data_IF_704570634573
#
_entry.id   IF_704570634573
#
_cell.length_a   1.000
_cell.length_b   1.000
_cell.length_c   1.000
_cell.angle_alpha   90.00
_cell.angle_beta   90.00
_cell.angle_gamma   90.00
#
_symmetry.space_group_name_H-M   'P 1'
#
loop_
_entity.id
_entity.type
_entity.pdbx_description
1 polymer ?
#
# COMPACT_ATOMS: atom_id res chain seq x y z
N UNK A 1 -10.31 -21.49 -27.57
CA UNK A 1 -9.32 -22.77 -27.90
C UNK A 1 -10.15 -23.89 -28.36
N UNK A 2 -10.06 -23.97 -29.96
CA UNK A 2 -10.30 -25.29 -30.59
C UNK A 2 -9.45 -26.92 -29.87
N UNK A 3 -10.70 -27.96 -30.08
CA UNK A 3 -9.45 -29.04 -29.46
C UNK A 3 -9.06 -29.48 -30.44
N UNK A 4 -7.53 -29.86 -30.48
CA UNK A 4 -6.88 -30.11 -31.01
C UNK A 4 -7.59 -31.71 -31.10
N UNK A 5 -7.52 -31.96 -32.33
CA UNK A 5 -8.65 -33.64 -32.90
C UNK A 5 -7.06 -33.81 -34.03
N UNK A 6 -7.10 -35.65 -34.02
CA UNK A 6 -6.32 -36.30 -35.31
C UNK A 6 -6.69 -35.55 -36.52
N UNK A 7 -8.18 -35.25 -36.80
CA UNK A 7 -8.78 -35.12 -37.43
C UNK A 7 -8.15 -33.31 -38.34
N UNK A 8 -8.04 -32.97 -37.39
CA UNK A 8 -7.55 -31.43 -37.79
C UNK A 8 -6.00 -31.59 -38.09
N UNK A 9 -5.02 -32.35 -37.25
CA UNK A 9 -3.67 -32.85 -37.38
C UNK A 9 -3.36 -33.63 -38.91
N UNK A 10 -3.99 -34.09 -38.80
CA UNK A 10 -4.21 -34.71 -40.56
C UNK A 10 -4.19 -33.99 -41.67
N UNK A 11 -5.14 -32.89 -41.54
CA UNK A 11 -6.05 -31.57 -42.89
C UNK A 11 -4.64 -31.20 -42.83
N UNK A 12 -3.71 -30.53 -41.46
CA UNK A 12 -2.63 -30.08 -41.29
C UNK A 12 -1.40 -30.57 -42.15
N UNK A 13 -1.30 -31.84 -41.99
CA UNK A 13 -0.32 -32.68 -42.34
C UNK A 13 -0.41 -33.05 -44.10
N UNK A 14 -1.37 -33.04 -44.63
CA UNK A 14 -1.71 -33.47 -45.87
C UNK A 14 -1.23 -31.92 -46.50
N UNK A 15 -1.33 -31.01 -45.76
CA UNK A 15 -1.28 -29.34 -46.76
C UNK A 15 0.47 -29.61 -46.62
N UNK A 16 1.43 -29.80 -46.05
CA UNK A 16 2.33 -30.05 -46.09
C UNK A 16 2.98 -31.64 -47.17
N UNK A 17 2.07 -32.25 -47.74
CA UNK A 17 2.49 -33.19 -48.41
C UNK A 17 3.38 -34.29 -47.25
N UNK A 18 3.12 -33.87 -46.32
CA UNK A 18 3.72 -35.36 -45.53
C UNK A 18 2.65 -36.75 -44.85
N UNK A 19 3.47 -37.38 -45.37
CA UNK A 19 2.32 -38.93 -45.18
C UNK A 19 2.35 -39.75 -44.14
N UNK A 20 1.24 -39.33 -43.15
CA UNK A 20 1.23 -39.97 -42.32
C UNK A 20 0.17 -41.37 -42.26
N UNK A 21 0.57 -42.48 -42.26
CA UNK A 21 -0.08 -43.76 -42.74
C UNK A 21 -0.52 -44.62 -41.58
N UNK A 22 -0.08 -44.32 -39.81
CA UNK A 22 0.06 -45.07 -39.02
C UNK A 22 -1.22 -43.95 -37.86
N UNK A 23 -1.75 -44.15 -37.52
CA UNK A 23 -3.06 -43.47 -36.46
C UNK A 23 -2.43 -43.57 -35.46
N UNK A 24 -1.10 -44.47 -35.11
CA UNK A 24 -0.60 -44.41 -33.55
C UNK A 24 0.35 -43.22 -33.40
N UNK A 25 0.82 -42.57 -34.54
CA UNK A 25 1.92 -41.85 -34.64
C UNK A 25 1.20 -40.36 -34.51
N UNK A 26 -0.45 -40.34 -35.05
CA UNK A 26 -1.22 -38.97 -35.04
C UNK A 26 -1.79 -39.15 -33.82
N UNK A 27 -1.74 -40.06 -33.08
CA UNK A 27 -2.29 -39.86 -31.68
C UNK A 27 -1.34 -39.57 -30.69
N UNK A 28 -0.26 -39.73 -30.69
CA UNK A 28 1.25 -39.25 -30.69
C UNK A 28 1.36 -37.75 -30.31
N UNK A 29 1.10 -36.88 -31.64
CA UNK A 29 0.92 -36.22 -31.72
C UNK A 29 -0.46 -34.94 -31.32
N UNK A 30 -1.62 -35.50 -31.22
CA UNK A 30 -2.45 -35.07 -30.47
C UNK A 30 -2.05 -35.00 -28.74
N UNK A 31 -1.74 -35.76 -28.20
CA UNK A 31 -0.89 -35.83 -26.92
C UNK A 31 -0.07 -34.67 -26.66
N UNK A 32 0.97 -34.46 -27.35
CA UNK A 32 1.99 -33.81 -27.17
C UNK A 32 1.34 -32.45 -27.35
N UNK A 33 0.90 -31.80 -28.31
CA UNK A 33 -0.25 -30.97 -28.60
C UNK A 33 -0.56 -30.28 -27.36
N UNK A 34 -1.74 -31.68 -26.81
CA UNK A 34 -2.27 -31.11 -25.32
C UNK A 34 -1.50 -30.68 -24.01
N UNK A 35 -0.17 -31.34 -23.87
CA UNK A 35 0.55 -31.59 -23.36
C UNK A 35 1.28 -30.33 -23.09
N UNK A 36 1.54 -29.96 -24.55
CA UNK A 36 2.49 -28.65 -24.49
C UNK A 36 1.37 -27.26 -24.98
N UNK A 37 0.20 -27.40 -24.76
CA UNK A 37 -0.39 -26.13 -25.01
C UNK A 37 -0.43 -25.80 -26.28
N UNK A 38 0.26 -26.32 -27.42
CA UNK A 38 0.29 -26.02 -28.68
C UNK A 38 -1.12 -26.45 -29.99
N UNK A 39 -1.29 -25.29 -30.90
CA UNK A 39 -2.40 -25.54 -31.80
C UNK A 39 -2.19 -26.52 -32.63
N UNK A 40 -3.47 -27.19 -33.67
CA UNK A 40 -2.54 -28.23 -34.37
C UNK A 40 -1.94 -27.66 -35.99
N UNK A 41 -1.89 -26.55 -36.01
CA UNK A 41 -0.77 -25.70 -37.30
C UNK A 41 0.34 -25.52 -36.99
N UNK A 42 0.75 -24.51 -35.44
CA UNK A 42 1.91 -24.84 -35.00
C UNK A 42 2.35 -25.87 -34.82
N UNK A 43 2.00 -27.22 -34.04
CA UNK A 43 2.30 -28.09 -34.25
C UNK A 43 3.40 -28.52 -35.82
N UNK A 44 2.58 -28.69 -36.52
CA UNK A 44 3.22 -28.88 -37.90
C UNK A 44 4.00 -28.42 -38.42
N UNK A 45 4.29 -27.08 -38.17
CA UNK A 45 4.91 -25.94 -38.52
C UNK A 45 6.16 -26.03 -37.89
N UNK A 46 6.28 -26.21 -36.75
CA UNK A 46 7.62 -26.86 -35.68
C UNK A 46 8.24 -28.14 -36.06
N UNK A 47 7.03 -29.39 -36.40
CA UNK A 47 7.68 -30.09 -37.12
C UNK A 47 8.55 -29.92 -38.07
N UNK A 48 7.97 -29.48 -39.13
CA UNK A 48 8.48 -29.04 -40.62
C UNK A 48 9.52 -28.51 -40.12
N UNK A 49 9.26 -27.75 -39.49
CA UNK A 49 10.86 -26.94 -39.11
C UNK A 49 11.97 -27.99 -38.85
N UNK A 50 11.94 -28.44 -37.66
CA UNK A 50 12.69 -29.58 -36.87
C UNK A 50 13.40 -30.41 -38.09
N UNK A 51 12.12 -31.09 -38.75
CA UNK A 51 12.73 -32.47 -39.76
C UNK A 51 13.38 -31.82 -41.05
N UNK A 52 13.30 -30.28 -41.29
CA UNK A 52 14.33 -29.39 -42.18
C UNK A 52 15.38 -30.23 -41.70
N UNK A 53 15.85 -28.80 -40.36
CA UNK A 53 17.12 -28.71 -40.05
C UNK A 53 17.67 -30.36 -39.40
N UNK A 54 17.12 -31.42 -39.68
CA UNK A 54 17.64 -32.73 -39.77
C UNK A 54 17.91 -33.73 -40.93
N UNK A 55 17.82 -32.92 -41.87
CA UNK A 55 18.03 -33.00 -43.38
C UNK A 55 17.04 -34.21 -43.90
N UNK A 56 15.43 -33.75 -43.57
CA UNK A 56 14.17 -34.22 -44.11
C UNK A 56 14.15 -35.69 -43.54
N UNK A 57 13.91 -35.37 -41.87
CA UNK A 57 13.44 -36.46 -41.59
C UNK A 57 12.11 -37.09 -41.33
N UNK A 58 11.61 -38.24 -41.52
CA UNK A 58 10.11 -38.72 -41.42
C UNK A 58 9.46 -39.04 -40.80
N UNK A 59 8.17 -38.72 -40.64
CA UNK A 59 6.90 -38.68 -39.30
C UNK A 59 7.35 -40.16 -38.35
N UNK A 60 7.91 -40.54 -37.64
CA UNK A 60 7.87 -41.43 -37.13
C UNK A 60 7.69 -41.49 -35.23
N UNK A 61 7.48 -42.66 -34.98
CA UNK A 61 7.29 -42.29 -33.41
C UNK A 61 8.72 -41.90 -33.07
N UNK A 62 9.38 -42.68 -33.22
CA UNK A 62 11.07 -42.38 -32.29
C UNK A 62 11.45 -40.87 -33.00
N UNK A 63 11.14 -40.52 -34.20
CA UNK A 63 11.46 -39.15 -34.35
C UNK A 63 10.78 -38.07 -34.08
N UNK A 64 9.06 -38.50 -33.56
CA UNK A 64 8.50 -37.31 -31.88
C UNK A 64 8.30 -37.41 -31.31
N UNK A 65 9.02 -38.76 -30.87
CA UNK A 65 10.08 -38.52 -29.23
C UNK A 65 11.39 -37.52 -29.35
N UNK A 66 12.04 -38.18 -30.41
CA UNK A 66 13.16 -37.03 -30.33
C UNK A 66 12.80 -35.21 -30.47
N UNK A 67 11.84 -34.86 -31.01
CA UNK A 67 11.15 -33.86 -31.39
C UNK A 67 10.37 -33.44 -30.12
N UNK A 68 10.11 -34.27 -29.16
CA UNK A 68 9.49 -33.37 -28.26
C UNK A 68 10.61 -33.34 -27.23
N UNK A 69 11.61 -34.13 -26.95
CA UNK A 69 12.60 -33.81 -26.19
C UNK A 69 13.88 -32.52 -26.57
N UNK A 70 14.09 -32.06 -27.57
CA UNK A 70 15.03 -31.38 -28.30
C UNK A 70 14.18 -30.08 -28.72
N UNK A 71 12.60 -29.95 -28.60
CA UNK A 71 11.77 -28.88 -28.98
C UNK A 71 10.69 -28.32 -28.10
N UNK A 72 9.99 -29.45 -27.81
CA UNK A 72 8.80 -29.08 -27.15
C UNK A 72 9.11 -28.98 -25.64
N UNK A 73 10.39 -29.94 -25.20
CA UNK A 73 10.33 -29.58 -23.37
C UNK A 73 11.63 -28.90 -23.03
N UNK A 74 12.20 -28.08 -23.96
CA UNK A 74 13.14 -26.75 -24.09
C UNK A 74 12.50 -25.29 -24.29
N UNK A 75 11.06 -25.43 -24.94
CA UNK A 75 10.68 -24.58 -25.10
C UNK A 75 9.19 -23.75 -23.81
N UNK A 76 9.23 -25.20 -23.15
CA UNK A 76 8.39 -25.34 -21.58
C UNK A 76 8.97 -24.77 -20.72
N UNK A 77 10.40 -25.17 -20.86
CA UNK A 77 11.72 -24.49 -19.68
C UNK A 77 11.80 -22.83 -19.84
N UNK A 78 11.81 -22.49 -21.08
CA UNK A 78 12.06 -21.61 -21.23
C UNK A 78 10.78 -20.43 -20.78
N UNK A 79 9.73 -20.86 -20.95
CA UNK A 79 8.63 -20.29 -20.73
C UNK A 79 8.63 -20.04 -19.04
N UNK A 80 9.25 -20.89 -18.08
CA UNK A 80 9.33 -20.40 -16.54
C UNK A 80 11.01 -19.42 -16.79
N UNK A 81 11.47 -19.41 -17.86
CA UNK A 81 12.55 -18.31 -17.44
C UNK A 81 12.24 -16.58 -17.89
N UNK A 82 11.60 -16.30 -17.39
CA UNK A 82 11.21 -14.82 -17.68
C UNK A 82 12.41 -13.84 -17.53
N UNK A 83 13.45 -13.88 -17.94
CA UNK A 83 14.27 -13.03 -18.11
C UNK A 83 13.73 -11.53 -18.55
N UNK A 84 13.30 -10.72 -17.52
CA UNK A 84 12.53 -9.50 -18.00
C UNK A 84 13.84 -8.58 -18.82
N UNK A 85 13.77 -8.39 -20.00
CA UNK A 85 14.83 -7.58 -20.60
C UNK A 85 13.73 -5.91 -19.99
N UNK A 86 14.76 -5.45 -19.54
CA UNK A 86 14.44 -3.89 -19.09
C UNK A 86 13.53 -3.06 -20.36
N UNK A 87 12.05 -3.24 -20.53
CA UNK A 87 11.45 -2.05 -21.78
C UNK A 87 11.20 -0.84 -20.72
N UNK A 88 12.10 -0.07 -20.51
CA UNK A 88 11.85 1.03 -20.57
C UNK A 88 11.69 2.05 -22.06
N UNK A 89 10.74 2.36 -22.47
CA UNK A 89 10.85 3.40 -23.59
C UNK A 89 10.45 2.12 -24.81
N UNK A 90 8.76 1.86 -24.63
CA UNK A 90 7.93 1.49 -25.91
C UNK A 90 6.29 2.25 -25.71
N UNK A 91 5.87 3.01 -26.42
CA UNK A 91 4.83 3.63 -26.53
C UNK A 91 3.61 2.50 -25.90
N UNK A 92 3.16 2.39 -25.16
CA UNK A 92 2.36 1.03 -24.49
C UNK A 92 0.31 1.55 -25.10
N UNK A 93 0.08 0.51 -25.56
CA UNK A 93 -0.92 0.31 -26.57
C UNK A 93 -2.20 -0.20 -25.32
N UNK A 94 -3.58 0.26 -25.91
CA UNK A 94 -4.49 0.32 -24.89
C UNK A 94 -5.07 -1.22 -23.94
N UNK A 95 -4.93 -2.25 -24.60
CA UNK A 95 -4.58 -3.65 -23.84
C UNK A 95 -3.14 -3.30 -23.08
N UNK A 96 -2.87 -3.12 -22.48
CA UNK A 96 -1.99 -2.99 -21.27
C UNK A 96 -2.35 -2.23 -20.33
N UNK A 97 -3.36 -1.19 -20.19
CA UNK A 97 -3.68 -1.08 -18.78
C UNK A 97 -4.82 -2.47 -18.03
N UNK A 98 -4.76 -3.00 -18.41
CA UNK A 98 -5.26 -4.60 -17.43
C UNK A 98 -3.89 -5.12 -16.90
N UNK A 99 -2.96 -5.01 -16.98
CA UNK A 99 -2.08 -5.40 -16.81
C UNK A 99 -1.38 -4.68 -15.70
N UNK A 100 -1.20 -3.17 -15.99
CA UNK A 100 -1.08 -2.47 -15.24
C UNK A 100 -1.98 -1.88 -13.70
N UNK A 101 -2.62 -2.08 -14.19
CA UNK A 101 -4.11 -2.36 -12.83
C UNK A 101 -3.71 -3.55 -11.61
N UNK A 102 -3.37 -4.45 -12.38
CA UNK A 102 -2.87 -5.72 -11.85
C UNK A 102 -1.83 -5.28 -11.08
N UNK A 103 -0.50 -5.25 -11.83
CA UNK A 103 0.26 -4.76 -11.07
C UNK A 103 0.23 -3.86 -9.91
N UNK A 104 -0.26 -2.55 -10.07
CA UNK A 104 -1.20 -1.82 -8.89
C UNK A 104 -1.47 -2.31 -8.02
N UNK A 105 -2.73 -3.48 -8.51
CA UNK A 105 -3.57 -4.34 -7.14
C UNK A 105 -2.42 -5.33 -6.16
N UNK A 106 -1.25 -5.46 -6.67
CA UNK A 106 -0.86 -6.48 -6.34
C UNK A 106 0.66 -5.93 -5.08
N UNK A 107 0.89 -4.61 -6.02
CA UNK A 107 1.53 -3.54 -5.40
C UNK A 107 0.53 -2.90 -3.79
N UNK A 108 -0.55 -2.90 -3.79
CA UNK A 108 -1.27 -2.02 -3.00
C UNK A 108 -1.16 -3.60 -2.06
N UNK A 109 -1.64 -4.79 -2.07
CA UNK A 109 -1.60 -5.71 -1.92
C UNK A 109 -0.70 -6.71 -0.95
N UNK A 110 1.00 -6.25 -2.00
CA UNK A 110 1.66 -6.11 -0.93
C UNK A 110 2.22 -5.19 0.44
N UNK A 111 1.72 -3.98 0.55
CA UNK A 111 1.45 -2.65 0.98
C UNK A 111 0.92 -3.14 2.06
N UNK A 112 -0.26 -3.75 2.01
CA UNK A 112 -1.54 -3.97 3.10
C UNK A 112 -0.54 -5.18 4.07
N UNK A 113 0.79 -5.69 3.45
CA UNK A 113 1.11 -6.99 4.06
C UNK A 113 2.20 -6.90 5.44
N UNK A 114 1.96 -4.84 5.16
CA UNK A 114 3.40 -4.38 6.01
C UNK A 114 2.90 -3.31 6.84
N UNK A 115 1.17 -3.24 6.30
CA UNK A 115 0.42 -2.39 7.20
C UNK A 115 -0.33 -3.01 8.60
N UNK A 116 -0.21 -2.46 9.68
CA UNK A 116 -0.97 -2.96 11.10
C UNK A 116 -2.44 -1.79 11.12
N UNK A 117 -3.39 -3.23 11.39
CA UNK A 117 -2.99 -4.81 11.22
C UNK A 117 -3.06 -5.25 9.68
N UNK A 118 -2.16 -6.16 9.78
CA UNK A 118 -2.36 -6.61 8.50
C UNK A 118 -3.29 -7.84 7.97
N UNK A 119 -3.70 -7.61 6.62
CA UNK A 119 -4.84 -8.09 5.95
C UNK A 119 -4.51 -9.96 5.05
N UNK A 120 -3.97 -10.42 6.48
CA UNK A 120 -3.61 -11.85 6.54
C UNK A 120 -4.92 -12.48 7.00
N UNK A 121 -5.25 -13.53 5.72
CA UNK A 121 -6.44 -14.12 6.50
C UNK A 121 -6.61 -14.80 7.90
N UNK A 122 -7.34 -14.01 8.91
CA UNK A 122 -7.43 -14.64 10.25
C UNK A 122 -8.96 -14.20 10.62
N UNK A 123 -9.61 -14.86 11.54
CA UNK A 123 -10.71 -15.11 11.99
C UNK A 123 -10.90 -14.30 13.40
N UNK A 124 -11.29 -12.99 13.28
CA UNK A 124 -11.75 -12.29 14.69
C UNK A 124 -10.60 -11.62 14.79
N UNK A 125 -10.53 -10.28 15.19
CA UNK A 125 -11.79 -9.03 15.38
C UNK A 125 -10.90 -7.52 15.09
N UNK A 126 -11.81 -7.48 13.98
CA UNK A 126 -10.95 -5.49 13.41
C UNK A 126 -11.60 -4.80 14.33
N UNK A 127 -10.91 -4.19 14.81
CA UNK A 127 -10.97 -2.64 15.41
C UNK A 127 -11.84 -1.34 14.04
N UNK A 128 -11.67 -2.01 12.87
CA UNK A 128 -12.20 -0.84 11.94
C UNK A 128 -13.01 -1.80 10.80
N UNK A 129 -14.17 -1.73 10.63
CA UNK A 129 -15.40 -2.31 9.72
C UNK A 129 -14.63 -2.36 8.29
N UNK A 130 -13.88 -3.04 7.53
CA UNK A 130 -13.77 -2.92 6.29
C UNK A 130 -14.99 -4.30 5.77
N UNK A 131 -15.33 -4.22 4.31
CA UNK A 131 -16.33 -4.55 3.85
C UNK A 131 -16.49 -6.15 4.18
N UNK A 132 -17.74 -6.83 5.01
CA UNK A 132 -18.35 -8.27 4.54
C UNK A 132 -19.31 -7.73 3.70
N UNK A 133 -19.40 -8.30 2.55
CA UNK A 133 -20.60 -8.44 1.27
C UNK A 133 -21.72 -8.88 1.68
N UNK A 134 -22.75 -8.43 1.93
CA UNK A 134 -24.42 -8.20 2.59
C UNK A 134 -24.68 -9.51 1.78
N UNK A 135 -25.16 -10.61 2.72
CA UNK A 135 -25.78 -12.05 1.88
C UNK A 135 -27.32 -12.20 2.56
N UNK A 136 -27.98 -11.35 2.61
CA UNK A 136 -29.07 -11.16 2.98
C UNK A 136 -30.28 -9.91 2.72
N UNK A 137 -31.67 -10.20 1.44
CA UNK A 137 -31.98 -8.95 1.32
C UNK A 137 -33.75 -9.76 2.03
N UNK A 138 -33.88 -8.53 3.25
CA UNK A 138 -35.50 -8.67 3.59
C UNK A 138 -36.09 -7.43 4.38
N UNK A 139 -37.00 -6.84 3.65
CA UNK A 139 -38.45 -6.16 4.76
C UNK A 139 -38.14 -4.71 4.63
N UNK A 140 -39.15 -4.00 3.44
CA UNK A 140 -39.57 -2.95 3.76
C UNK A 140 -40.52 -2.28 4.32
N UNK A 141 -39.17 -1.09 5.25
CA UNK A 141 -39.66 0.00 6.58
C UNK A 141 -39.70 1.34 5.86
N UNK A 142 -40.64 2.26 5.15
CA UNK A 142 -39.80 3.51 5.04
C UNK A 142 -39.50 4.56 6.32
N UNK A 143 -38.70 5.07 6.55
CA UNK A 143 -38.25 5.64 7.26
C UNK A 143 -37.70 7.51 7.40
N UNK A 144 -38.27 8.32 7.59
CA UNK A 144 -38.20 9.93 7.36
C UNK A 144 -36.15 10.43 6.82
N UNK A 145 -36.25 10.79 5.88
CA UNK A 145 -35.26 11.89 5.59
C UNK A 145 -34.63 12.43 6.49
N UNK A 146 -33.10 11.29 6.57
CA UNK A 146 -32.13 12.00 8.10
C UNK A 146 -31.22 13.22 7.21
N UNK A 147 -30.84 14.27 7.94
CA UNK A 147 -30.20 15.51 7.62
C UNK A 147 -28.74 15.13 6.76
N UNK A 148 -28.30 14.22 7.01
CA UNK A 148 -26.85 13.74 6.54
C UNK A 148 -26.53 13.04 5.24
N UNK A 149 -27.77 12.45 5.10
CA UNK A 149 -27.45 11.36 4.41
C UNK A 149 -27.62 11.90 2.59
N UNK A 150 -26.34 11.39 1.72
CA UNK A 150 -26.87 11.60 0.63
C UNK A 150 -28.17 11.31 -0.04
N UNK A 151 -28.47 12.03 -1.35
CA UNK A 151 -29.77 11.24 -2.23
C UNK A 151 -28.96 10.35 -2.79
N UNK A 152 -29.40 9.09 -2.63
CA UNK A 152 -28.98 7.61 -3.38
C UNK A 152 -30.20 7.31 -4.33
N UNK A 153 -29.76 6.77 -5.64
CA UNK A 153 -30.66 6.12 -6.14
C UNK A 153 -31.59 5.20 -6.00
N UNK A 154 -31.64 4.41 -4.68
CA UNK A 154 -32.69 3.54 -4.15
C UNK A 154 -32.07 3.52 -2.47
N UNK A 155 -33.40 4.22 -1.54
CA UNK A 155 -32.75 4.24 -0.39
C UNK A 155 -32.91 3.31 0.21
N UNK A 156 -31.21 3.12 1.38
CA UNK A 156 -31.63 1.63 2.08
C UNK A 156 -32.38 1.34 3.17
N UNK A 157 -32.66 -0.06 2.54
CA UNK A 157 -34.25 -0.25 3.63
C UNK A 157 -33.99 0.18 5.42
N UNK A 158 -32.21 -0.50 5.65
CA UNK A 158 -32.11 -0.69 7.03
C UNK A 158 -30.51 -0.01 7.07
N UNK A 159 -30.03 1.19 7.22
CA UNK A 159 -29.11 1.83 7.46
C UNK A 159 -28.96 1.80 8.64
N UNK A 160 -27.34 1.61 9.05
CA UNK A 160 -27.30 1.35 10.46
C UNK A 160 -27.38 0.66 11.27
N UNK A 161 -28.69 -0.23 11.03
CA UNK A 161 -29.16 -0.61 12.75
C UNK A 161 -27.98 -1.46 12.77
N UNK A 162 -27.49 -2.26 12.91
CA UNK A 162 -26.22 -2.41 13.72
C UNK A 162 -25.34 -1.63 14.58
N UNK A 163 -25.11 -0.43 14.03
CA UNK A 163 -24.35 0.29 14.40
C UNK A 163 -25.23 1.20 16.01
N UNK A 164 -26.37 1.64 15.52
CA UNK A 164 -27.84 2.07 16.38
C UNK A 164 -27.91 1.46 17.58
N UNK A 165 -28.22 -0.39 17.48
CA UNK A 165 -28.45 -1.26 17.70
C UNK A 165 -26.78 -1.44 18.99
N UNK A 166 -25.58 -0.70 19.37
CA UNK A 166 -24.68 -0.97 19.71
C UNK A 166 -25.03 -1.35 21.28
N UNK A 167 -24.84 -2.15 21.96
CA UNK A 167 -24.23 -2.15 23.81
C UNK A 167 -22.86 -1.67 24.27
N UNK A 168 -22.19 -1.32 23.37
CA UNK A 168 -20.73 -1.07 23.99
C UNK A 168 -20.61 0.97 23.63
N UNK A 169 -22.06 1.19 24.14
CA UNK A 169 -21.43 2.94 23.93
C UNK A 169 -20.95 3.34 25.09
N UNK A 170 -19.96 4.43 24.68
CA UNK A 170 -19.28 4.78 26.08
C UNK A 170 -18.88 3.96 27.21
N UNK A 171 -18.10 2.20 26.39
CA UNK A 171 -17.08 1.55 26.93
C UNK A 171 -15.95 2.22 26.74
N UNK A 172 -15.25 1.65 27.89
CA UNK A 172 -13.80 2.10 27.64
C UNK A 172 -12.94 0.58 27.78
N UNK A 173 -12.29 0.96 26.21
CA UNK A 173 -11.75 -0.26 25.87
C UNK A 173 -10.28 -0.27 26.41
N UNK A 174 -9.64 0.17 26.53
CA UNK A 174 -8.16 0.51 27.12
C UNK A 174 -8.22 1.60 27.69
N UNK A 175 -7.07 1.44 28.91
CA UNK A 175 -6.74 2.74 29.72
C UNK A 175 -4.77 2.42 29.50
N UNK A 176 -4.44 4.14 30.24
CA UNK A 176 -3.10 4.30 29.72
C UNK A 176 -2.68 5.51 30.23
N UNK A 177 -1.41 5.14 31.61
CA UNK A 177 -1.16 6.04 32.50
C UNK A 177 -2.37 6.11 33.94
N UNK A 178 -2.25 7.09 34.81
CA UNK A 178 -3.25 7.46 35.76
C UNK A 178 -4.30 7.97 35.31
N UNK A 179 -5.26 7.25 35.55
CA UNK A 179 -6.90 7.82 34.51
C UNK A 179 -7.87 8.11 35.86
N UNK A 180 -8.00 9.46 36.41
CA UNK A 180 -9.09 9.30 37.32
C UNK A 180 -10.81 9.49 36.47
N UNK A 181 -11.02 7.54 36.62
CA UNK A 181 -12.43 7.79 36.28
C UNK A 181 -13.10 7.84 35.41
N UNK A 182 -14.23 8.13 34.76
CA UNK A 182 -14.69 8.14 33.42
C UNK A 182 -15.20 9.21 33.16
N UNK A 183 -14.98 10.09 34.17
CA UNK A 183 -15.88 11.97 33.50
C UNK A 183 -14.34 12.38 33.07
N UNK A 184 -14.40 12.30 31.74
CA UNK A 184 -13.27 13.73 30.84
C UNK A 184 -14.51 14.72 30.62
N UNK A 185 -13.77 15.96 30.99
CA UNK A 185 -14.25 17.39 30.58
C UNK A 185 -13.01 17.95 30.82
N UNK A 186 -13.07 19.07 29.69
CA UNK A 186 -11.64 20.13 29.59
C UNK A 186 -12.26 21.08 30.05
N UNK A 187 -11.22 22.31 30.24
CA UNK A 187 -11.44 23.61 31.01
C UNK A 187 -12.95 24.00 30.55
N UNK A 188 -13.12 24.56 31.97
CA UNK A 188 -14.61 25.44 31.89
C UNK A 188 -14.63 26.96 30.89
N UNK A 189 -13.94 27.36 31.14
CA UNK A 189 -13.59 28.76 30.66
C UNK A 189 -13.38 28.43 29.10
N UNK A 190 -14.19 29.06 28.30
CA UNK A 190 -14.26 28.61 26.75
C UNK A 190 -12.93 30.22 26.32
N UNK A 191 -11.50 29.93 25.55
CA UNK A 191 -11.02 30.53 24.89
C UNK A 191 -9.85 31.37 26.06
N UNK A 192 -9.39 30.62 26.90
CA UNK A 192 -8.18 31.22 27.94
C UNK A 192 -7.30 29.87 27.94
N UNK A 193 -6.26 30.00 27.16
CA UNK A 193 -5.09 29.05 27.72
C UNK A 193 -4.67 27.88 26.71
N UNK A 194 -5.55 27.96 25.42
CA UNK A 194 -4.97 26.91 24.32
C UNK A 194 -3.91 27.53 23.21
N UNK A 195 -2.52 27.41 23.33
CA UNK A 195 -1.67 27.55 22.41
C UNK A 195 -1.92 26.41 21.44
N UNK A 196 -1.91 26.50 20.16
CA UNK A 196 -1.83 25.98 19.31
C UNK A 196 -0.87 26.15 17.84
N UNK A 197 -0.18 25.97 17.96
CA UNK A 197 1.00 26.14 16.75
C UNK A 197 1.64 25.35 16.03
N UNK A 198 2.05 25.32 14.95
CA UNK A 198 2.54 24.39 13.92
C UNK A 198 3.87 24.51 14.15
N UNK A 199 4.39 23.13 15.04
CA UNK A 199 6.09 22.99 15.57
C UNK A 199 6.89 23.44 14.32
N UNK A 200 6.78 22.76 13.56
CA UNK A 200 7.49 23.42 12.35
C UNK A 200 7.31 24.92 11.47
N UNK A 201 8.69 25.51 10.93
CA UNK A 201 8.36 26.82 10.54
C UNK A 201 7.71 26.88 9.17
N UNK A 202 6.96 27.85 8.79
CA UNK A 202 6.28 28.30 7.29
C UNK A 202 6.86 27.65 6.44
N UNK A 203 8.40 27.62 6.16
CA UNK A 203 9.11 26.74 4.87
C UNK A 203 9.23 25.12 4.76
N UNK A 204 8.63 24.78 6.46
CA UNK A 204 9.02 23.01 6.00
C UNK A 204 7.56 22.85 6.22
N UNK A 205 6.20 23.45 6.64
CA UNK A 205 4.96 22.86 7.00
C UNK A 205 3.98 23.28 5.02
N UNK A 206 3.60 22.42 5.11
CA UNK A 206 2.74 22.43 3.80
C UNK A 206 1.63 23.39 3.72
N UNK A 207 1.30 24.31 3.47
CA UNK A 207 0.15 25.62 3.55
C UNK A 207 -0.64 25.08 2.90
N UNK A 208 -0.63 24.90 1.28
CA UNK A 208 -1.16 25.31 0.60
C UNK A 208 -0.93 24.32 -0.89
N UNK A 209 -1.67 23.95 -1.53
CA UNK A 209 -1.68 22.81 -2.62
C UNK A 209 -0.60 22.87 -3.31
N UNK A 210 0.01 21.77 -3.95
CA UNK A 210 1.30 22.25 -4.56
C UNK A 210 1.63 20.69 -5.66
N UNK A 211 2.65 21.25 -6.63
CA UNK A 211 2.00 20.51 -8.20
C UNK A 211 3.17 19.24 -8.11
N UNK A 212 2.52 18.27 -7.58
CA UNK A 212 2.64 16.51 -7.70
C UNK A 212 2.31 15.43 -8.87
N UNK A 213 1.69 15.89 -9.88
CA UNK A 213 1.38 14.95 -11.02
C UNK A 213 2.95 14.83 -11.95
N UNK A 214 3.78 15.22 -11.91
CA UNK A 214 5.06 14.70 -12.36
C UNK A 214 6.23 14.89 -11.56
N UNK A 215 6.55 13.53 -11.45
CA UNK A 215 8.25 13.41 -10.54
C UNK A 215 9.23 13.19 -11.69
N UNK A 216 10.30 14.01 -11.37
CA UNK A 216 11.57 13.31 -12.53
C UNK A 216 12.64 11.88 -11.39
N UNK A 217 12.84 11.38 -12.26
CA UNK A 217 13.61 9.63 -11.72
C UNK A 217 14.71 10.91 -11.31
N UNK A 218 15.53 11.38 -11.35
CA UNK A 218 16.87 12.39 -11.10
C UNK A 218 16.37 12.85 -9.70
N UNK A 219 15.26 13.50 -9.56
CA UNK A 219 14.73 14.27 -8.03
C UNK A 219 14.82 12.85 -7.37
N UNK A 220 13.55 12.09 -7.48
CA UNK A 220 13.40 10.99 -6.86
C UNK A 220 14.56 10.27 -6.09
N UNK A 221 15.52 9.86 -6.96
CA UNK A 221 16.95 9.29 -6.96
C UNK A 221 17.72 10.45 -5.57
N UNK A 222 17.95 11.51 -6.04
CA UNK A 222 18.76 12.98 -5.06
C UNK A 222 17.31 12.57 -3.39
N UNK A 223 17.00 12.40 -3.29
CA UNK A 223 15.96 12.59 -2.49
C UNK A 223 16.08 11.28 -1.51
N UNK A 224 15.88 9.84 -2.37
CA UNK A 224 16.71 8.92 -1.39
C UNK A 224 18.42 8.65 -1.14
N UNK A 225 18.53 9.56 -2.17
CA UNK A 225 20.35 9.25 -1.80
C UNK A 225 20.74 10.46 -0.05
N UNK A 226 20.07 11.46 -0.41
CA UNK A 226 19.75 12.57 0.80
C UNK A 226 19.53 11.89 2.19
N UNK A 227 18.54 11.16 2.32
CA UNK A 227 17.79 10.63 3.44
C UNK A 227 19.30 9.12 3.40
N UNK A 228 19.78 8.59 2.93
CA UNK A 228 20.53 7.61 3.12
C UNK A 228 21.98 8.01 4.23
N UNK A 229 22.19 9.48 3.19
CA UNK A 229 23.59 10.50 3.47
C UNK A 229 23.45 11.24 5.00
N UNK A 230 22.29 12.00 4.67
CA UNK A 230 22.10 12.77 6.20
C UNK A 230 21.71 11.90 7.72
N UNK A 231 20.59 10.61 7.44
CA UNK A 231 20.98 9.81 8.67
C UNK A 231 21.74 8.98 8.73
N UNK A 232 22.38 9.10 7.96
CA UNK A 232 24.51 7.92 7.94
C UNK A 232 25.01 8.64 8.83
N UNK A 233 25.01 10.55 8.22
CA UNK A 233 26.21 10.89 9.02
C UNK A 233 25.66 11.24 10.56
N UNK A 234 24.15 11.37 10.84
CA UNK A 234 23.96 10.95 12.14
C UNK A 234 24.22 10.37 13.12
N UNK A 235 23.85 8.72 12.35
CA UNK A 235 24.45 7.30 12.89
C UNK A 235 26.06 7.68 12.94
N UNK A 236 27.32 8.49 11.95
CA UNK A 236 28.27 8.20 12.29
C UNK A 236 28.80 8.94 13.04
N UNK A 237 28.01 10.00 13.55
CA UNK A 237 28.49 10.71 14.55
C UNK A 237 27.99 10.22 16.08
N UNK A 238 26.94 9.74 16.25
CA UNK A 238 26.58 9.55 17.48
C UNK A 238 27.29 7.67 17.83
N UNK A 239 27.89 7.18 16.90
CA UNK A 239 28.44 5.62 17.20
C UNK A 239 30.11 6.05 17.00
N UNK A 240 30.10 7.27 16.80
CA UNK A 240 31.32 7.62 16.31
C UNK A 240 32.48 6.58 15.45
N UNK A 241 31.98 5.93 14.25
CA UNK A 241 32.35 5.78 13.17
C UNK A 241 33.35 6.39 12.16
N UNK A 242 34.45 6.05 12.29
CA UNK A 242 35.66 6.35 11.10
C UNK A 242 35.28 7.01 10.06
N UNK A 243 34.75 5.87 9.02
CA UNK A 243 34.51 6.34 7.72
C UNK A 243 33.41 4.74 7.36
N UNK A 244 32.70 5.45 6.30
CA UNK A 244 31.78 3.83 5.59
C UNK A 244 32.64 3.51 4.83
N UNK A 245 32.83 1.83 4.49
CA UNK A 245 33.34 1.39 3.40
C UNK A 245 32.49 0.94 2.40
N UNK A 246 32.96 1.20 0.90
CA UNK A 246 32.22 0.55 -0.27
C UNK A 246 32.18 -0.85 -0.35
N UNK A 247 30.50 -1.25 0.20
CA UNK A 247 29.97 -2.47 0.29
C UNK A 247 30.47 -3.38 -0.87
N UNK A 248 30.75 -2.98 -1.88
CA UNK A 248 30.46 -4.01 -3.30
C UNK A 248 31.99 -4.21 -3.19
N UNK A 249 33.16 -3.38 -2.50
CA UNK A 249 34.87 -4.01 -2.25
C UNK A 249 34.58 -5.24 -1.69
N UNK A 250 35.66 -6.03 -2.27
CA UNK A 250 36.04 -6.92 -1.80
C UNK A 250 36.97 -6.71 -0.30
N UNK A 251 36.77 -7.12 0.78
CA UNK A 251 37.38 -6.48 1.80
C UNK A 251 37.60 -8.51 2.73
N UNK A 252 38.52 -8.31 3.76
CA UNK A 252 39.05 -9.03 4.35
C UNK A 252 38.70 -8.85 5.93
N UNK A 253 39.10 -7.92 6.41
CA UNK A 253 38.28 -7.35 7.18
C UNK A 253 36.94 -7.13 7.47
N UNK A 254 36.83 -6.77 9.12
CA UNK A 254 35.27 -6.18 8.90
C UNK A 254 35.08 -5.11 8.50
N UNK A 255 34.12 -4.57 7.64
CA UNK A 255 34.09 -3.30 6.88
C UNK A 255 32.62 -2.99 7.70
N UNK A 256 32.38 -1.30 7.97
CA UNK A 256 31.15 -0.88 8.48
C UNK A 256 30.84 -0.12 7.35
N UNK A 257 29.78 -0.54 7.42
CA UNK A 257 28.82 0.08 5.75
C UNK A 257 27.37 0.38 5.91
N UNK A 258 27.16 1.62 5.06
CA UNK A 258 25.63 2.57 4.94
C UNK A 258 25.22 2.07 4.22
N UNK A 259 23.70 1.95 4.17
CA UNK A 259 23.09 1.89 2.93
C UNK A 259 21.41 1.70 3.66
N UNK A 260 20.31 1.19 2.31
CA UNK A 260 18.92 1.37 2.31
C UNK A 260 18.68 -0.55 2.39
N UNK A 261 17.50 -0.82 3.18
CA UNK A 261 17.31 -1.96 3.51
C UNK A 261 16.72 -2.55 1.30
N UNK A 262 16.75 -3.42 1.26
CA UNK A 262 16.27 -3.04 0.07
C UNK A 262 15.25 -5.31 -0.53
N UNK A 263 14.53 -5.29 -1.20
CA UNK A 263 14.17 -6.83 -1.42
C UNK A 263 14.53 -7.44 -3.12
N UNK A 264 15.00 -8.43 -3.21
CA UNK A 264 15.32 -8.80 -4.30
C UNK A 264 14.68 -9.09 -4.98
N UNK A 265 13.30 -8.88 -4.91
CA UNK A 265 11.78 -9.29 -5.54
C UNK A 265 11.13 -8.57 -5.46
N UNK A 266 9.62 -8.76 -6.07
CA UNK A 266 8.71 -7.82 -6.03
C UNK A 266 7.44 -8.14 -4.38
N UNK A 267 8.12 -9.50 -3.90
CA UNK A 267 7.41 -9.82 -3.09
C UNK A 267 7.57 -9.50 -1.38
N UNK A 268 6.87 -10.15 -0.79
CA UNK A 268 7.24 -9.65 0.76
C UNK A 268 8.72 -10.25 1.22
N UNK A 269 9.65 -9.10 1.87
CA UNK A 269 11.03 -9.40 2.50
C UNK A 269 10.80 -10.44 3.63
N UNK A 270 11.68 -11.22 3.54
CA UNK A 270 12.28 -11.84 4.08
C UNK A 270 13.42 -12.22 4.51
N UNK A 271 14.06 -13.04 5.42
CA UNK A 271 15.49 -13.07 5.87
C UNK A 271 16.73 -13.67 4.56
N UNK A 272 16.61 -14.36 3.65
CA UNK A 272 17.05 -14.97 2.61
C UNK A 272 16.86 -14.08 1.13
N UNK A 273 16.15 -12.83 1.19
CA UNK A 273 15.86 -12.23 0.01
C UNK A 273 16.13 -10.16 0.63
N UNK A 274 17.05 -10.17 1.25
CA UNK A 274 17.34 -8.91 1.96
C UNK A 274 19.24 -8.49 0.97
N UNK A 275 18.48 -7.14 0.45
CA UNK A 275 20.06 -6.51 -0.28
C UNK A 275 19.89 -5.54 0.82
N UNK A 276 20.97 -4.79 0.74
CA UNK A 276 21.73 -3.65 1.04
C UNK A 276 21.67 -2.71 -0.46
N UNK A 277 21.17 -2.27 -0.32
CA UNK A 277 21.47 -0.64 -1.49
C UNK A 277 22.32 0.44 -0.34
N UNK A 278 23.82 0.47 -1.09
CA UNK A 278 24.67 1.32 -0.42
C UNK A 278 24.26 3.16 -1.05
N UNK A 279 24.96 3.81 -0.63
CA UNK A 279 25.07 5.50 -1.12
C UNK A 279 25.80 5.60 -2.39
N UNK A 280 25.53 6.65 -3.01
CA UNK A 280 26.62 6.80 -4.31
C UNK A 280 27.81 7.17 -3.98
N UNK A 281 28.20 7.62 -2.66
CA UNK A 281 29.57 7.78 -2.25
C UNK A 281 30.07 6.42 -1.71
N UNK A 282 29.23 5.65 -1.66
CA UNK A 282 29.76 4.27 -1.10
C UNK A 282 29.71 3.35 -2.32
N UNK A 283 29.71 3.74 -3.63
CA UNK A 283 29.78 2.87 -4.90
C UNK A 283 28.22 2.45 -5.73
N UNK A 284 27.15 3.04 -4.67
CA UNK A 284 25.89 2.85 -5.83
C UNK A 284 25.25 1.96 -5.88
N UNK A 285 25.59 0.64 -5.45
CA UNK A 285 25.60 -0.89 -5.64
C UNK A 285 24.51 -1.30 -4.36
N UNK A 286 23.98 -2.48 -5.11
CA UNK A 286 23.05 -3.10 -4.41
C UNK A 286 24.25 -4.91 -4.14
N UNK A 287 24.04 -5.20 -2.60
CA UNK A 287 24.18 -6.38 -2.41
C UNK A 287 23.84 -7.24 -1.36
N UNK A 288 23.42 -8.18 -1.75
CA UNK A 288 23.10 -9.31 -0.61
C UNK A 288 23.69 -9.29 0.63
N UNK A 289 22.81 -9.39 1.33
CA UNK A 289 22.58 -9.30 3.33
C UNK A 289 22.75 -10.97 3.46
N UNK A 290 23.98 -11.81 4.35
CA UNK A 290 23.32 -12.75 4.94
C UNK A 290 23.21 -12.16 6.51
N UNK A 291 21.95 -12.39 6.93
CA UNK A 291 21.73 -12.55 8.52
C UNK A 291 22.19 -13.88 9.08
N UNK A 292 22.70 -14.81 8.69
CA UNK A 292 22.82 -15.88 9.62
C UNK A 292 23.84 -15.88 11.21
N UNK A 293 24.87 -14.75 10.76
CA UNK A 293 25.50 -14.08 12.33
C UNK A 293 24.86 -13.60 13.02
N UNK A 294 23.60 -12.47 12.85
CA UNK A 294 22.90 -12.05 13.23
C UNK A 294 21.97 -12.44 14.33
N UNK A 295 21.92 -12.36 15.90
CA UNK A 295 21.05 -12.88 16.59
C UNK A 295 19.83 -12.43 16.88
N UNK A 296 19.95 -11.13 16.52
CA UNK A 296 18.54 -10.40 16.79
C UNK A 296 18.76 -9.20 15.80
N UNK A 297 17.96 -8.93 14.73
CA UNK A 297 17.32 -7.97 13.96
C UNK A 297 15.99 -7.52 13.88
N UNK A 298 15.62 -6.57 13.14
CA UNK A 298 14.20 -5.66 12.51
C UNK A 298 14.95 -5.28 11.40
N UNK A 299 14.31 -5.91 10.38
CA UNK A 299 14.36 -5.06 9.07
C UNK A 299 12.95 -4.70 8.54
N UNK A 300 12.57 -3.75 7.77
CA UNK A 300 12.29 -3.57 6.65
C UNK A 300 12.59 -2.83 5.60
N UNK A 301 11.91 -2.92 4.39
CA UNK A 301 12.25 -2.23 2.97
C UNK A 301 12.56 -0.77 3.02
N UNK A 302 13.43 -0.19 2.76
CA UNK A 302 13.48 1.20 2.62
C UNK A 302 14.56 2.07 4.25
N UNK A 303 14.45 1.11 5.23
CA UNK A 303 15.20 1.36 6.54
C UNK A 303 16.70 1.44 5.86
N UNK A 304 17.14 2.67 6.09
CA UNK A 304 18.45 3.18 6.52
C UNK A 304 19.04 2.88 7.52
N UNK A 305 20.63 1.61 7.23
CA UNK A 305 20.75 0.84 8.15
C UNK A 305 22.93 1.26 8.14
N UNK A 306 23.21 0.87 9.18
CA UNK A 306 24.16 0.71 9.62
C UNK A 306 24.97 -0.58 9.82
N UNK A 307 25.97 -1.12 9.16
CA UNK A 307 25.81 -2.58 9.64
C UNK A 307 28.06 -3.07 9.24
N UNK A 308 27.90 -3.71 10.42
CA UNK A 308 29.09 -4.13 10.34
C UNK A 308 29.22 -5.85 9.85
N UNK A 309 30.29 -6.02 8.88
CA UNK A 309 30.70 -7.49 8.74
C UNK A 309 31.95 -7.75 7.73
N UNK A 310 31.47 -9.16 7.22
CA UNK A 310 32.67 -9.33 6.34
C UNK A 310 32.12 -9.69 4.90
N UNK A 311 33.06 -8.99 3.68
CA UNK A 311 32.52 -9.31 2.21
C UNK A 311 33.55 -9.70 1.69
N UNK A 312 34.58 -10.84 1.85
CA UNK A 312 35.71 -11.20 1.05
C UNK A 312 35.62 -11.18 -0.64
N UNK A 313 34.33 -11.15 -1.03
CA UNK A 313 33.88 -11.72 -2.55
C UNK A 313 33.64 -10.34 -2.73
N UNK A 314 32.95 -9.48 -2.35
CA UNK A 314 32.41 -8.06 -3.16
C UNK A 314 31.16 -8.26 -3.48
N UNK A 315 30.36 -9.21 -2.93
CA UNK A 315 29.40 -10.05 -3.92
C UNK A 315 28.20 -10.61 -2.67
N UNK A 316 28.39 -10.76 -1.51
CA UNK A 316 27.75 -10.95 -0.53
C UNK A 316 27.94 -9.99 1.25
N UNK A 317 27.83 -9.65 2.10
CA UNK A 317 27.99 -9.02 3.20
C UNK A 317 27.20 -10.24 3.99
N UNK A 318 28.60 -10.77 4.77
CA UNK A 318 28.04 -11.65 6.51
C UNK A 318 27.70 -10.41 6.98
N UNK A 319 26.49 -9.99 7.63
CA UNK A 319 26.23 -8.84 8.81
C UNK A 319 26.25 -9.71 9.82
N UNK A 320 27.85 -9.38 10.92
CA UNK A 320 27.72 -9.63 12.56
C UNK A 320 27.19 -8.76 13.18
N UNK A 321 26.95 -7.69 13.24
CA UNK A 321 26.29 -6.68 14.16
C UNK A 321 25.58 -5.78 12.84
N UNK A 322 24.24 -5.14 13.11
CA UNK A 322 23.27 -3.92 13.38
C UNK A 322 23.09 -3.22 14.19
N UNK A 323 23.49 -1.90 13.71
CA UNK A 323 23.19 -0.66 14.89
C UNK A 323 21.76 -0.69 15.05
N UNK A 324 21.89 0.02 15.90
CA UNK A 324 20.31 0.20 16.74
C UNK A 324 20.01 2.17 15.82
N UNK A 325 18.43 2.21 15.97
CA UNK A 325 18.28 3.04 15.14
C UNK A 325 18.24 4.45 16.46
N UNK A 326 18.56 5.52 15.91
CA UNK A 326 19.14 6.28 17.20
C UNK A 326 17.65 7.48 17.10
N UNK A 327 17.03 7.59 18.25
CA UNK A 327 15.78 8.64 17.96
C UNK A 327 16.31 9.97 17.93
N UNK A 328 15.49 11.15 17.70
CA UNK A 328 15.32 12.13 17.58
C UNK A 328 15.26 12.63 18.59
N UNK A 329 16.31 13.85 19.59
CA UNK A 329 15.94 14.49 21.30
C UNK A 329 14.63 15.12 20.77
N UNK A 330 14.14 14.64 22.54
CA UNK A 330 12.67 15.30 22.60
C UNK A 330 12.95 16.35 22.31
N UNK A 331 11.57 17.33 21.90
CA UNK A 331 11.41 18.60 22.22
C UNK A 331 11.18 19.67 23.19
N UNK A 332 12.34 20.52 23.37
CA UNK A 332 12.54 21.31 24.24
C UNK A 332 12.37 22.68 23.95
N UNK A 333 11.08 23.38 24.61
CA UNK A 333 10.64 24.48 25.01
C UNK A 333 11.64 25.35 25.13
N UNK A 334 11.94 26.61 24.91
CA UNK A 334 12.39 27.68 25.09
C UNK A 334 11.63 28.66 26.33
N UNK A 335 10.31 28.36 25.81
CA UNK A 335 9.54 29.43 27.15
C UNK A 335 9.60 28.87 28.37
N UNK A 336 9.67 29.15 29.35
CA UNK A 336 9.19 28.98 30.63
C UNK A 336 7.48 29.44 30.56
N UNK A 337 6.96 27.71 30.42
CA UNK A 337 5.73 28.04 30.21
C UNK A 337 5.40 28.02 32.06
N UNK A 338 4.53 28.82 32.24
CA UNK A 338 4.15 29.25 33.84
C UNK A 338 3.10 27.70 33.78
N UNK A 339 3.36 27.13 34.68
CA UNK A 339 2.17 25.72 34.90
C UNK A 339 0.93 26.05 35.30
N UNK A 340 0.09 26.16 34.12
CA UNK A 340 -1.36 25.98 34.31
C UNK A 340 -1.10 24.95 35.42
N UNK A 341 -1.76 25.26 36.19
CA UNK A 341 -2.78 23.93 37.24
C UNK A 341 -3.21 23.37 36.40
N UNK A 342 -4.30 23.50 35.83
CA UNK A 342 -5.35 22.66 34.79
C UNK A 342 -4.78 21.95 33.99
N UNK A 343 -5.34 20.17 33.46
CA UNK A 343 -4.90 19.79 32.52
C UNK A 343 -5.29 19.92 31.24
N UNK A 344 -4.70 19.71 30.24
CA UNK A 344 -5.37 20.06 28.98
C UNK A 344 -5.85 18.77 28.26
N UNK A 345 -7.35 18.52 27.67
CA UNK A 345 -8.29 17.18 27.33
C UNK A 345 -8.15 17.57 25.56
N UNK A 346 -7.65 16.73 25.06
CA UNK A 346 -7.21 16.37 23.65
C UNK A 346 -7.85 14.95 23.45
N UNK A 347 -9.27 15.24 22.65
CA UNK A 347 -9.99 14.31 22.15
C UNK A 347 -9.50 14.16 20.16
N UNK A 348 -9.36 13.15 20.44
CA UNK A 348 -8.97 12.20 18.64
C UNK A 348 -9.91 11.21 18.45
N UNK A 349 -9.93 11.54 17.04
CA UNK A 349 -10.63 10.30 16.53
C UNK A 349 -10.52 10.32 15.09
N UNK A 350 -10.93 9.14 14.44
CA UNK A 350 -10.34 9.43 12.70
C UNK A 350 -11.32 8.39 11.70
N UNK A 351 -11.17 8.70 11.38
CA UNK A 351 -12.29 8.44 10.30
C UNK A 351 -12.49 6.67 9.65
N UNK A 352 -13.20 5.99 9.14
CA UNK A 352 -14.58 6.22 8.74
C UNK A 352 -15.69 6.84 9.91
N UNK A 353 -16.31 8.00 9.41
CA UNK A 353 -17.37 8.57 10.13
C UNK A 353 -18.64 8.33 10.04
N UNK A 354 -18.89 7.17 9.02
CA UNK A 354 -19.94 6.40 8.56
C UNK A 354 -20.19 4.51 8.35
N UNK A 355 -21.00 4.35 8.67
CA UNK A 355 -21.04 2.59 8.66
C UNK A 355 -20.70 2.56 7.35
N UNK A 356 -20.22 1.09 7.10
CA UNK A 356 -19.90 0.43 5.45
C UNK A 356 -21.36 0.36 5.18
N UNK A 357 -22.31 0.41 5.90
CA UNK A 357 -24.08 0.13 5.19
C UNK A 357 -25.09 1.04 4.67
N UNK A 358 -24.30 2.36 4.99
CA UNK A 358 -24.74 3.32 4.87
C UNK A 358 -23.84 4.66 4.68
N UNK A 359 -24.56 5.77 4.38
CA UNK A 359 -23.88 7.33 4.17
C UNK A 359 -24.54 8.13 5.15
N UNK A 360 -25.40 7.45 6.67
CA UNK A 360 -25.90 8.53 7.66
C UNK A 360 -25.48 9.15 8.03
N UNK A 361 -23.85 9.32 8.38
CA UNK A 361 -22.99 9.74 9.16
C UNK A 361 -23.51 9.61 10.52
N UNK A 362 -24.43 8.60 11.31
CA UNK A 362 -24.53 8.34 12.93
C UNK A 362 -23.39 8.41 13.41
N UNK A 363 -22.34 7.45 13.08
CA UNK A 363 -21.16 8.10 13.96
C UNK A 363 -20.84 9.73 14.20
N UNK A 364 -20.31 10.47 12.99
CA UNK A 364 -20.53 11.68 13.35
C UNK A 364 -21.40 12.52 14.07
N UNK A 365 -22.34 11.86 13.86
CA UNK A 365 -23.39 12.50 14.98
C UNK A 365 -23.15 12.05 16.85
N UNK A 366 -22.80 10.92 15.74
CA UNK A 366 -22.54 10.50 18.21
C UNK A 366 -21.05 11.56 18.67
N UNK A 367 -20.41 11.58 17.78
CA UNK A 367 -18.96 11.95 18.37
C UNK A 367 -19.24 13.68 18.64
N UNK A 368 -19.94 14.31 17.50
CA UNK A 368 -20.59 15.77 17.61
C UNK A 368 -21.15 15.88 19.66
N UNK A 369 -22.18 14.86 19.41
CA UNK A 369 -22.74 14.35 20.81
C UNK A 369 -21.80 14.57 22.22
N UNK A 370 -20.39 13.85 21.80
CA UNK A 370 -19.31 13.48 23.51
C UNK A 370 -18.71 14.58 22.61
N UNK A 371 -18.24 15.26 21.75
CA UNK A 371 -17.75 16.67 22.00
C UNK A 371 -18.45 18.09 23.00
N UNK A 372 -19.64 18.00 22.51
CA UNK A 372 -21.07 18.81 23.16
C UNK A 372 -20.34 18.11 24.83
N UNK A 373 -20.79 17.28 25.15
CA UNK A 373 -20.70 16.57 26.77
C UNK A 373 -19.56 16.59 27.32
N UNK A 374 -18.14 16.47 26.76
CA UNK A 374 -16.74 16.61 26.99
C UNK A 374 -16.28 17.55 27.23
N UNK A 375 -17.19 18.21 25.99
CA UNK A 375 -16.00 19.59 26.13
C UNK A 375 -14.58 19.67 26.23
N UNK A 376 -14.04 18.98 25.11
CA UNK A 376 -12.37 19.18 25.12
C UNK A 376 -11.67 20.24 24.23
N UNK A 377 -10.60 20.44 25.25
CA UNK A 377 -10.06 21.62 24.79
C UNK A 377 -9.75 21.89 23.66
N UNK A 378 -9.04 20.47 22.71
CA UNK A 378 -8.84 20.42 21.33
C UNK A 378 -9.26 19.13 21.01
N UNK A 379 -9.74 19.31 19.58
CA UNK A 379 -10.59 17.97 19.04
C UNK A 379 -9.61 17.31 17.59
N UNK A 380 -8.99 16.68 17.52
CA UNK A 380 -8.28 16.10 16.25
C UNK A 380 -8.79 14.95 15.62
N UNK A 381 -9.58 15.39 14.10
CA UNK A 381 -10.06 14.45 13.55
C UNK A 381 -9.61 14.32 12.32
N UNK A 382 -9.04 12.69 12.27
CA UNK A 382 -8.57 12.33 11.24
C UNK A 382 -9.71 11.88 10.13
N UNK A 383 -9.30 12.74 8.44
CA UNK A 383 -10.09 11.51 7.98
C UNK A 383 -9.65 9.66 7.69
N UNK A 384 -10.96 9.32 6.85
CA UNK A 384 -11.28 9.89 5.89
C UNK A 384 -13.13 10.26 6.14
N UNK A 385 -13.24 11.63 6.07
CA UNK A 385 -14.87 12.35 6.32
C UNK A 385 -15.50 11.26 4.98
N UNK A 386 -15.15 11.46 3.59
CA UNK A 386 -15.88 11.09 2.69
C UNK A 386 -14.54 9.70 2.01
N UNK A 387 -15.12 8.68 2.45
CA UNK A 387 -14.37 7.59 2.40
C UNK A 387 -14.45 6.90 0.72
N UNK A 388 -13.47 7.19 0.01
CA UNK A 388 -13.07 7.09 -1.26
C UNK A 388 -13.39 5.06 -1.12
N UNK A 389 -12.85 4.30 -0.10
CA UNK A 389 -13.57 2.61 -0.20
C UNK A 389 -14.89 2.07 0.46
N UNK A 390 -15.82 3.61 0.89
CA UNK A 390 -17.21 3.38 1.09
C UNK A 390 -17.74 2.92 -0.39
N UNK A 391 -18.45 1.68 -0.42
CA UNK A 391 -19.37 0.87 -1.53
C UNK A 391 -20.12 2.08 -2.22
N UNK A 392 -20.43 2.79 -1.79
CA UNK A 392 -21.68 3.87 -2.97
C UNK A 392 -20.85 4.91 -3.26
N UNK A 393 -19.53 5.02 -2.56
CA UNK A 393 -18.59 6.59 -3.02
C UNK A 393 -17.82 5.82 -4.15
N UNK A 394 -17.48 4.39 -3.92
CA UNK A 394 -16.64 3.89 -5.14
C UNK A 394 -17.28 3.81 -6.35
N UNK A 395 -18.53 2.86 -5.88
CA UNK A 395 -19.77 2.41 -7.11
C UNK A 395 -20.38 3.95 -7.84
N UNK A 396 -20.13 5.39 -7.32
CA UNK A 396 -20.86 6.30 -7.77
C UNK A 396 -21.90 6.54 -7.56
N UNK A 397 -22.92 5.87 -6.22
CA UNK A 397 -24.20 5.82 -6.01
C UNK A 397 -24.76 6.41 -5.59
N UNK A 398 -24.07 7.57 -5.56
CA UNK A 398 -24.76 9.34 -4.80
C UNK A 398 -24.95 9.94 -5.89
N UNK A 399 -25.90 10.83 -5.63
CA UNK A 399 -26.75 12.05 -6.26
C UNK A 399 -25.98 13.63 -6.49
N UNK A 400 -25.09 13.41 -5.23
CA UNK A 400 -24.38 14.66 -5.02
C UNK A 400 -22.80 14.75 -5.14
N UNK A 401 -22.18 16.06 -5.56
CA UNK A 401 -20.76 16.03 -5.33
C UNK A 401 -20.21 15.27 -4.36
N UNK A 402 -18.93 15.16 -4.01
CA UNK A 402 -17.77 14.54 -2.91
C UNK A 402 -17.75 15.47 -2.31
N UNK A 403 -17.58 16.87 -3.07
CA UNK A 403 -17.56 17.96 -2.40
C UNK A 403 -18.33 18.25 -1.34
N UNK A 404 -19.73 18.40 -2.06
CA UNK A 404 -20.86 18.33 -0.84
C UNK A 404 -20.98 17.99 -0.30
N UNK A 405 -20.77 16.40 -0.12
CA UNK A 405 -20.78 15.95 0.98
C UNK A 405 -19.73 15.81 2.03
N UNK A 406 -18.31 16.31 1.86
CA UNK A 406 -17.36 16.53 2.50
C UNK A 406 -17.80 18.04 3.39
N UNK A 407 -18.50 18.97 2.56
CA UNK A 407 -18.65 20.18 2.97
C UNK A 407 -19.80 20.24 4.04
N UNK A 408 -20.83 19.41 3.89
CA UNK A 408 -21.72 18.71 4.88
C UNK A 408 -21.61 18.01 6.03
N UNK A 409 -20.37 17.43 6.10
CA UNK A 409 -19.62 16.73 6.91
C UNK A 409 -19.03 17.59 8.09
N UNK A 410 -17.96 18.43 7.75
CA UNK A 410 -17.11 19.48 8.15
C UNK A 410 -18.51 20.68 8.55
N UNK A 411 -19.25 21.54 8.08
CA UNK A 411 -20.83 22.41 8.88
C UNK A 411 -21.21 21.48 9.94
N UNK A 412 -21.08 20.19 9.80
CA UNK A 412 -22.89 19.58 11.04
C UNK A 412 -21.03 19.93 11.97
N UNK A 413 -20.47 19.17 11.93
CA UNK A 413 -19.36 19.44 12.69
C UNK A 413 -18.74 20.72 13.63
N UNK A 414 -18.45 21.65 12.98
CA UNK A 414 -18.46 23.17 13.05
C UNK A 414 -19.64 23.75 14.13
N UNK A 415 -20.73 23.60 13.07
CA UNK A 415 -22.11 23.91 13.80
C UNK A 415 -22.62 23.38 14.91
N UNK A 416 -22.63 22.29 14.95
CA UNK A 416 -22.60 20.98 15.96
C UNK A 416 -22.03 21.15 17.23
N UNK A 417 -20.46 21.55 17.42
CA UNK A 417 -19.46 22.23 18.28
C UNK A 417 -19.63 23.41 18.63
N UNK A 418 -20.17 24.83 18.01
CA UNK A 418 -20.04 26.23 18.41
C UNK A 418 -20.19 26.52 20.08
N UNK A 419 -21.08 25.63 20.48
CA UNK A 419 -21.40 26.00 21.78
C UNK A 419 -20.58 25.38 22.78
N UNK A 420 -19.09 25.04 22.69
CA UNK A 420 -18.31 24.07 22.97
C UNK A 420 -17.32 24.97 23.28
N UNK A 421 -16.43 25.63 22.39
CA UNK A 421 -15.55 26.31 22.33
C UNK A 421 -14.25 25.57 22.24
N UNK A 422 -14.13 24.22 21.92
CA UNK A 422 -13.40 23.49 21.50
C UNK A 422 -12.55 23.84 20.46
N UNK A 423 -11.12 23.81 20.04
CA UNK A 423 -10.91 23.93 19.15
C UNK A 423 -10.07 22.79 18.28
N UNK A 424 -10.73 22.47 16.81
CA UNK A 424 -10.83 21.53 15.87
C UNK A 424 -9.65 21.45 14.90
N UNK A 425 -8.78 21.01 14.71
CA UNK A 425 -8.07 20.53 13.81
C UNK A 425 -8.43 19.27 13.24
N UNK A 426 -8.51 19.40 11.77
CA UNK A 426 -9.08 18.50 10.77
C UNK A 426 -7.74 18.25 10.15
N UNK A 427 -7.44 16.74 9.85
CA UNK A 427 -6.06 16.53 9.54
C UNK A 427 -6.88 15.56 7.89
N UNK A 428 -6.56 15.28 6.89
CA UNK A 428 -7.07 14.84 6.00
C UNK A 428 -6.36 13.44 5.73
N UNK A 429 -6.80 12.55 5.14
CA UNK A 429 -6.37 10.96 4.89
C UNK A 429 -6.56 11.35 3.11
N UNK A 430 -5.59 10.63 2.70
CA UNK A 430 -5.03 9.66 1.34
C UNK A 430 -6.85 9.17 0.57
N UNK A 431 -7.60 8.64 1.73
CA UNK A 431 -8.81 8.08 1.33
C UNK A 431 -10.00 9.08 1.07
N UNK A 432 -9.84 10.87 1.43
CA UNK A 432 -11.15 11.76 1.23
C UNK A 432 -10.71 11.86 -0.24
N UNK A 433 -11.53 10.92 -0.85
CA UNK A 433 -12.28 11.46 -2.17
C UNK A 433 -12.45 12.62 -3.07
N UNK A 434 -12.65 13.71 -2.17
CA UNK A 434 -12.72 15.16 -2.48
C UNK A 434 -11.53 15.37 -2.02
N UNK A 435 -10.63 15.58 -1.67
CA UNK A 435 -8.92 15.73 -1.35
C UNK A 435 -8.26 15.40 -2.46
N UNK A 436 -6.45 16.59 -2.38
CA UNK A 436 -5.52 15.08 -3.07
C UNK A 436 -5.28 13.99 -2.44
N UNK A 437 -5.19 13.23 -3.42
CA UNK A 437 -4.65 11.66 -3.31
C UNK A 437 -2.99 11.28 -2.91
N UNK A 438 -2.53 12.23 -3.09
CA UNK A 438 -0.58 12.08 -2.86
C UNK A 438 -0.31 12.42 -1.48
N UNK A 439 0.52 12.12 -1.12
CA UNK A 439 1.28 12.32 0.27
C UNK A 439 2.61 13.01 -0.14
N UNK A 440 2.85 13.83 0.73
CA UNK A 440 2.31 14.75 1.70
C UNK A 440 0.71 15.45 1.41
N UNK A 441 -0.38 15.24 1.93
CA UNK A 441 -1.46 16.07 1.58
C UNK A 441 -1.61 17.33 2.38
N UNK A 442 -1.77 18.84 1.56
CA UNK A 442 -2.00 19.93 1.98
C UNK A 442 -3.09 19.71 2.90
N UNK A 443 -3.07 21.20 3.49
CA UNK A 443 -4.65 20.92 4.42
C UNK A 443 -5.63 21.08 3.80
N UNK A 444 -7.21 21.11 4.20
CA UNK A 444 -8.48 20.94 3.58
C UNK A 444 -9.11 22.91 3.29
N UNK A 445 -9.10 22.88 2.12
CA UNK A 445 -10.20 23.70 1.84
C UNK A 445 -11.20 24.15 2.37
N UNK A 446 -11.40 24.68 3.71
CA UNK A 446 -12.74 24.88 4.37
C UNK A 446 -13.75 26.02 3.50
N UNK A 447 -14.87 25.27 3.15
CA UNK A 447 -15.74 26.22 2.79
C UNK A 447 -16.51 27.22 4.20
N UNK A 448 -16.74 28.51 3.55
CA UNK A 448 -17.54 29.41 4.53
C UNK A 448 -17.19 29.87 5.92
N UNK A 449 -16.06 29.51 6.55
CA UNK A 449 -14.97 30.36 7.56
C UNK A 449 -15.24 31.87 7.78
N UNK A 450 -15.56 32.41 8.50
CA UNK A 450 -15.06 33.59 9.01
C UNK A 450 -13.53 33.66 8.93
N UNK A 451 -12.77 34.83 8.48
CA UNK A 451 -11.30 34.48 8.36
C UNK A 451 -11.07 34.28 10.31
N UNK A 452 -12.08 34.95 10.73
CA UNK A 452 -11.59 34.90 12.63
C UNK A 452 -11.53 33.48 13.32
N UNK A 453 -12.01 32.28 12.12
CA UNK A 453 -12.38 31.06 12.62
C UNK A 453 -11.16 29.96 11.93
N UNK A 454 -10.28 30.69 11.23
CA UNK A 454 -9.68 29.83 10.34
C UNK A 454 -8.31 29.43 10.36
N UNK A 455 -7.66 30.01 11.92
CA UNK A 455 -6.38 29.84 11.97
C UNK A 455 -6.03 28.83 12.64
#
# INVERSE_FOLDING_TARGET
>A
MALVTAESLKSELEMFDIPCQDDSVLDKMVEQCICSRIQADDMVLEWVAYSTTKNGLKLTMEALEHFEHEVLNKKSKSKQSFRKEETHNRTRDIHSLQDLIKAEEEEDNLLDSYSTPAKGSQKRALTTPEHPHSKRSAALLASPGLLLSPASFSPSATPSQKYSQRGGKGEVVVTFGAVQGTRWVGRKAPGVGVQLELLEGPEDSLHSSYKYMFQRLRDVRNVLTEKIEELGEGLKSHFSIEEFSPVSLPAQDSITVLGQVCCDSNGKLNAQSVLLEAGPEQGGQQVPIDLSELKEYSLFPGQVVVMEGMNTTGRKLVASKLYEGVPLPFYTSEIKMETDDEPLNVLVACGPYTPSDSLTFDPLLDLINVIIRDRPDVCLLLGPFVDSKHEQIEKAQVTETFEAIFTRCIESIVDGTKSVGCRLVFVPSQRDIHHHFIYPQPPFTLPNLSKDQAQ
#
